data_IF_090015346465
#
_entry.id   IF_090015346465
#
_cell.length_a   1.000
_cell.length_b   1.000
_cell.length_c   1.000
_cell.angle_alpha   90.00
_cell.angle_beta   90.00
_cell.angle_gamma   90.00
#
_symmetry.space_group_name_H-M   'P 1'
#
loop_
_entity.id
_entity.type
_entity.pdbx_description
1 polymer ?
#
# COMPACT_ATOMS: atom_id res chain seq x y z
N UNK A 1 3.33 -14.41 28.78
CA UNK A 1 2.63 -13.54 27.94
C UNK A 1 2.41 -12.68 28.79
N UNK A 2 2.71 -10.97 27.82
CA UNK A 2 2.80 -9.95 28.24
C UNK A 2 1.48 -9.07 28.61
N UNK A 3 1.21 -8.49 29.51
CA UNK A 3 -0.02 -7.81 30.24
C UNK A 3 -0.25 -6.61 29.13
N UNK A 4 0.33 -6.27 28.46
CA UNK A 4 0.43 -4.80 27.66
C UNK A 4 -0.53 -4.73 26.15
N UNK A 5 -0.21 -6.42 25.73
CA UNK A 5 -1.04 -6.68 24.84
C UNK A 5 -2.47 -7.25 24.92
N UNK A 6 -2.94 -7.84 26.27
CA UNK A 6 -4.07 -8.02 26.31
C UNK A 6 -4.76 -6.24 26.53
N UNK A 7 -4.38 -5.00 27.05
CA UNK A 7 -4.85 -4.07 26.58
C UNK A 7 -4.67 -2.84 25.48
N UNK A 8 -4.12 -3.36 24.49
CA UNK A 8 -3.62 -2.53 23.33
C UNK A 8 -5.37 -3.37 22.77
N UNK A 9 -5.70 -4.76 23.10
CA UNK A 9 -6.70 -5.52 22.19
C UNK A 9 -8.20 -5.22 22.46
N UNK A 10 -8.10 -4.34 23.85
CA UNK A 10 -9.43 -3.60 24.70
C UNK A 10 -10.23 -2.07 24.19
N UNK A 11 -9.23 -1.83 23.67
CA UNK A 11 -9.47 -0.38 23.35
C UNK A 11 -10.23 -0.05 21.82
N UNK A 12 -11.30 0.10 21.61
CA UNK A 12 -12.14 0.64 20.26
C UNK A 12 -11.44 1.53 19.70
N UNK A 13 -11.00 1.53 18.42
CA UNK A 13 -10.33 2.05 17.61
C UNK A 13 -11.43 3.69 17.28
N UNK A 14 -11.08 4.60 17.95
CA UNK A 14 -11.67 6.37 17.71
C UNK A 14 -12.00 6.53 15.89
N UNK A 15 -13.14 6.47 15.94
CA UNK A 15 -13.25 6.86 14.21
C UNK A 15 -13.27 8.19 14.08
N UNK A 16 -12.01 8.62 13.78
CA UNK A 16 -11.56 10.02 13.46
C UNK A 16 -13.06 10.09 11.64
N UNK A 17 -14.05 10.59 12.28
CA UNK A 17 -14.74 10.87 11.06
C UNK A 17 -14.68 12.21 10.28
N UNK A 18 -13.52 12.63 9.40
CA UNK A 18 -12.89 13.49 8.61
C UNK A 18 -14.13 14.11 7.78
N UNK A 19 -15.11 14.87 7.78
CA UNK A 19 -16.02 15.40 7.23
C UNK A 19 -15.41 16.39 5.80
N UNK A 20 -14.66 15.10 5.01
CA UNK A 20 -14.29 15.81 3.33
C UNK A 20 -15.32 16.53 2.76
N UNK A 21 -15.71 17.36 2.38
CA UNK A 21 -16.94 18.00 1.59
C UNK A 21 -16.49 17.61 0.21
N UNK A 22 -17.14 16.40 0.04
CA UNK A 22 -16.65 15.95 -1.73
C UNK A 22 -17.49 16.92 -2.62
N UNK A 23 -15.84 17.58 -3.16
CA UNK A 23 -16.57 18.22 -4.64
C UNK A 23 -16.90 17.36 -5.60
N UNK A 24 -18.25 17.64 -6.42
CA UNK A 24 -18.86 17.00 -7.53
C UNK A 24 -17.47 17.29 -8.51
N UNK A 25 -16.73 15.75 -8.69
CA UNK A 25 -15.58 15.50 -9.91
C UNK A 25 -16.66 15.18 -11.26
N UNK A 26 -15.79 16.57 -12.31
CA UNK A 26 -16.41 16.27 -13.17
C UNK A 26 -15.17 15.75 -14.19
N UNK A 27 -16.06 14.45 -14.82
CA UNK A 27 -15.44 13.65 -15.69
C UNK A 27 -15.35 13.90 -17.57
N UNK A 28 -15.74 15.13 -17.60
CA UNK A 28 -16.21 15.82 -19.24
C UNK A 28 -15.02 15.88 -19.81
N UNK A 29 -13.92 15.43 -19.02
CA UNK A 29 -12.67 15.67 -20.08
C UNK A 29 -11.74 14.12 -19.95
N UNK A 30 -12.73 13.30 -19.13
CA UNK A 30 -11.98 11.50 -19.03
C UNK A 30 -12.53 10.74 -19.53
N UNK A 31 -13.76 10.98 -20.39
CA UNK A 31 -14.10 10.08 -21.82
C UNK A 31 -13.35 10.31 -23.01
N UNK A 32 -13.24 8.96 -23.36
CA UNK A 32 -12.60 8.68 -24.51
C UNK A 32 -13.25 9.79 -26.05
N UNK A 33 -12.55 10.28 -26.69
CA UNK A 33 -13.13 10.77 -27.86
C UNK A 33 -11.86 10.75 -28.60
N UNK A 34 -11.93 11.11 -29.92
CA UNK A 34 -11.10 10.52 -31.16
C UNK A 34 -10.28 11.89 -31.24
N UNK A 35 -10.04 12.91 -30.13
CA UNK A 35 -9.25 13.79 -30.31
C UNK A 35 -8.17 13.44 -29.33
N UNK A 36 -8.64 12.91 -27.93
CA UNK A 36 -7.97 12.54 -26.84
C UNK A 36 -7.32 11.07 -26.93
N UNK A 37 -7.80 10.15 -27.77
CA UNK A 37 -7.20 8.54 -28.04
C UNK A 37 -6.39 8.56 -27.65
N UNK A 38 -5.10 8.96 -28.21
CA UNK A 38 -3.82 8.49 -27.48
C UNK A 38 -3.32 9.02 -26.46
N UNK A 39 -4.02 10.08 -25.57
CA UNK A 39 -3.67 10.41 -24.65
C UNK A 39 -3.79 10.02 -23.19
N UNK A 40 -2.59 9.55 -22.40
CA UNK A 40 -2.80 8.95 -21.08
C UNK A 40 -3.13 10.17 -19.78
N UNK A 41 -4.83 10.11 -19.77
CA UNK A 41 -5.96 10.69 -18.90
C UNK A 41 -5.89 10.32 -17.28
N UNK A 42 -5.43 9.45 -17.26
CA UNK A 42 -4.92 8.85 -15.73
C UNK A 42 -3.42 8.73 -15.39
N UNK A 43 -2.93 9.77 -14.39
CA UNK A 43 -1.80 9.25 -13.91
C UNK A 43 -1.51 8.22 -13.12
N UNK A 44 0.16 7.55 -13.30
CA UNK A 44 0.04 6.21 -12.62
C UNK A 44 0.83 7.06 -11.13
N UNK A 45 0.11 6.15 -9.87
CA UNK A 45 0.44 6.30 -8.71
C UNK A 45 1.90 6.00 -8.75
N UNK A 46 2.85 6.35 -7.86
CA UNK A 46 4.04 6.05 -7.26
C UNK A 46 3.40 4.85 -6.95
N UNK A 47 4.44 3.66 -6.91
CA UNK A 47 4.79 2.04 -5.99
C UNK A 47 5.56 1.74 -5.36
N UNK A 48 6.11 2.56 -4.40
CA UNK A 48 7.70 2.74 -4.10
C UNK A 48 7.72 1.07 -3.41
N UNK A 49 8.94 0.79 -3.28
CA UNK A 49 10.00 -0.46 -3.03
C UNK A 49 9.52 -0.21 -1.20
N UNK A 50 9.27 -0.87 -0.72
CA UNK A 50 9.09 -1.02 0.80
C UNK A 50 10.39 -1.87 1.22
N UNK A 51 10.83 -1.61 2.07
CA UNK A 51 12.20 -2.58 2.52
C UNK A 51 11.49 -3.34 3.50
N UNK A 52 12.09 -4.93 4.15
CA UNK A 52 11.88 -5.14 5.25
C UNK A 52 13.14 -6.06 5.77
N UNK A 53 13.62 -5.81 6.56
CA UNK A 53 14.99 -6.24 7.55
C UNK A 53 14.47 -7.82 8.23
N UNK A 54 15.20 -8.83 7.15
CA UNK A 54 15.11 -10.46 8.21
C UNK A 54 15.86 -10.39 8.97
N UNK A 55 15.69 -10.68 10.63
CA UNK A 55 16.36 -11.00 11.09
C UNK A 55 17.19 -12.24 10.83
N UNK A 56 18.36 -12.17 11.67
CA UNK A 56 18.77 -13.83 11.93
C UNK A 56 18.32 -14.01 12.72
N UNK A 57 17.49 -15.68 11.85
CA UNK A 57 17.46 -16.66 12.25
C UNK A 57 17.62 -18.85 12.14
N UNK A 58 16.80 -19.46 13.01
CA UNK A 58 17.29 -20.66 12.38
C UNK A 58 16.13 -21.08 11.46
N UNK A 59 16.80 -21.97 10.28
CA UNK A 59 15.67 -22.64 9.43
C UNK A 59 15.69 -23.97 9.69
N UNK A 60 14.27 -24.44 9.63
CA UNK A 60 14.46 -26.36 9.46
C UNK A 60 14.38 -26.07 8.32
N UNK A 61 14.47 -27.23 7.33
CA UNK A 61 14.64 -27.99 6.19
C UNK A 61 14.72 -28.98 6.20
N UNK A 62 13.34 -30.01 6.06
CA UNK A 62 13.07 -31.03 6.54
C UNK A 62 14.07 -31.76 7.52
N UNK A 63 14.79 -32.41 8.17
CA UNK A 63 15.88 -32.70 9.29
C UNK A 63 16.71 -31.67 8.89
N UNK A 64 17.21 -30.82 8.70
CA UNK A 64 18.46 -30.61 8.16
C UNK A 64 18.30 -28.83 9.20
N UNK A 65 18.80 -28.07 10.10
CA UNK A 65 18.93 -27.16 10.45
C UNK A 65 20.41 -26.03 10.40
N UNK A 66 19.39 -24.85 9.45
CA UNK A 66 20.47 -24.11 8.86
C UNK A 66 20.11 -22.58 9.49
N UNK A 67 21.82 -22.34 9.93
CA UNK A 67 21.10 -20.62 10.44
C UNK A 67 21.32 -19.25 8.89
N UNK A 68 20.44 -18.93 9.42
CA UNK A 68 20.09 -17.70 8.02
C UNK A 68 20.26 -15.96 8.72
N UNK A 69 21.31 -15.66 8.03
CA UNK A 69 21.69 -14.24 8.30
C UNK A 69 20.90 -12.77 7.89
N UNK A 70 21.04 -12.09 9.24
CA UNK A 70 20.52 -11.21 8.67
C UNK A 70 20.87 -10.51 7.73
N UNK A 71 19.06 -10.13 6.55
CA UNK A 71 19.36 -9.18 5.49
C UNK A 71 18.38 -8.48 5.16
N UNK A 72 18.58 -7.30 4.24
CA UNK A 72 17.07 -6.19 3.84
C UNK A 72 16.74 -6.99 2.58
N UNK A 73 15.56 -7.42 2.67
CA UNK A 73 14.68 -7.21 1.15
C UNK A 73 13.92 -6.02 0.61
N UNK A 74 12.94 -6.16 -0.13
CA UNK A 74 12.10 -5.18 -0.71
C UNK A 74 10.99 -6.26 -1.21
N UNK A 75 9.77 -5.24 -1.17
CA UNK A 75 8.55 -5.44 -2.26
C UNK A 75 7.83 -4.10 -2.31
N UNK A 76 7.20 -4.21 -3.67
CA UNK A 76 6.64 -2.99 -3.78
C UNK A 76 5.18 -2.98 -2.73
N UNK A 77 4.79 -1.47 -2.45
CA UNK A 77 3.51 -1.61 -1.62
C UNK A 77 2.05 -1.89 -2.30
N UNK A 78 2.64 -2.01 -3.80
CA UNK A 78 0.86 -2.34 -4.74
C UNK A 78 1.62 -3.31 -5.32
N UNK A 79 0.46 -4.53 -5.49
CA UNK A 79 0.60 -5.75 -6.33
C UNK A 79 0.50 -5.52 -7.86
N UNK A 80 -0.22 -4.35 -8.13
CA UNK A 80 -0.27 -3.79 -9.84
C UNK A 80 -0.06 -1.97 -9.62
N UNK A 81 0.40 -1.69 -10.58
CA UNK A 81 0.62 0.19 -10.82
C UNK A 81 -1.26 0.35 -10.90
N UNK A 82 -0.87 1.44 -10.20
CA UNK A 82 -2.65 2.29 -9.70
C UNK A 82 -2.47 3.50 -10.45
N UNK A 83 -3.45 3.71 -10.99
CA UNK A 83 -3.61 5.16 -11.54
C UNK A 83 -4.61 6.26 -10.42
N UNK A 84 -4.38 7.83 -10.77
CA UNK A 84 -4.90 8.59 -10.11
C UNK A 84 -6.41 8.40 -10.45
N UNK A 85 -7.16 8.86 -9.97
CA UNK A 85 -8.67 9.04 -10.32
C UNK A 85 -8.88 10.29 -10.58
N UNK A 86 -9.59 10.67 -11.49
CA UNK A 86 -10.16 12.40 -12.42
C UNK A 86 -10.14 12.87 -11.29
N UNK A 87 -9.44 14.26 -11.53
CA UNK A 87 -9.18 15.24 -10.31
C UNK A 87 -8.88 14.77 -8.81
N UNK A 88 -8.44 13.87 -9.00
CA UNK A 88 -7.48 13.67 -7.54
C UNK A 88 -5.89 14.32 -7.55
N UNK A 89 -5.96 14.80 -6.19
CA UNK A 89 -5.00 15.52 -5.85
C UNK A 89 -3.92 14.92 -5.27
N UNK A 90 -2.50 14.62 -5.89
CA UNK A 90 -1.89 13.45 -4.91
C UNK A 90 -0.90 14.76 -4.43
#
# INVERSE_FOLDING_TARGET
MSQLYQQSVSEPVQSWSVKRPAKPVNYAGYTRDASNEIQNLFKPLDNPQIPIYVFPHVALIGDEQLIKPGYTTGFFLYKQNQFALASERY
#
